data_IF_899690853069
#
_entry.id   IF_899690853069
#
_cell.length_a   1.000
_cell.length_b   1.000
_cell.length_c   1.000
_cell.angle_alpha   90.00
_cell.angle_beta   90.00
_cell.angle_gamma   90.00
#
_symmetry.space_group_name_H-M   'P 1'
#
loop_
_entity.id
_entity.type
_entity.pdbx_description
1 polymer ?
#
# COMPACT_ATOMS: atom_id res chain seq x y z
N UNK A 1 -10.82 -4.82 16.75
CA UNK A 1 -10.36 -5.12 15.45
C UNK A 1 -11.09 -5.73 14.83
N UNK A 2 -11.43 -5.49 13.51
CA UNK A 2 -12.06 -6.22 12.61
C UNK A 2 -10.72 -7.02 11.70
N UNK A 3 -11.14 -8.30 11.39
CA UNK A 3 -9.48 -9.11 11.38
C UNK A 3 -9.30 -9.09 9.67
N UNK A 4 -10.33 -8.69 9.27
CA UNK A 4 -10.45 -8.29 7.72
C UNK A 4 -9.71 -6.47 7.64
N UNK A 5 -10.02 -6.10 8.35
CA UNK A 5 -9.65 -4.45 8.57
C UNK A 5 -7.85 -4.49 9.03
N UNK A 6 -7.67 -5.44 9.68
CA UNK A 6 -5.95 -5.27 9.59
C UNK A 6 -5.28 -6.14 8.56
N UNK A 7 -5.86 -7.34 7.85
CA UNK A 7 -5.51 -7.53 6.73
C UNK A 7 -5.30 -6.46 5.60
N UNK A 8 -6.27 -5.65 5.48
CA UNK A 8 -6.26 -4.66 4.17
C UNK A 8 -5.19 -3.68 4.75
N UNK A 9 -4.90 -3.25 6.05
CA UNK A 9 -3.97 -2.33 6.47
C UNK A 9 -2.63 -2.22 5.94
N UNK A 10 -2.31 -3.93 6.55
CA UNK A 10 -1.07 -4.69 6.10
C UNK A 10 -0.72 -5.05 4.65
N UNK A 11 -1.56 -5.21 3.77
CA UNK A 11 -1.75 -5.40 2.40
C UNK A 11 -0.84 -4.04 1.77
N UNK A 12 -2.10 -2.66 2.45
CA UNK A 12 -1.84 -1.66 2.05
C UNK A 12 -0.40 -1.09 2.17
N UNK A 13 -0.15 -1.64 3.57
CA UNK A 13 1.18 -1.16 4.13
C UNK A 13 2.74 -1.81 3.25
N UNK A 14 2.33 -2.93 3.02
CA UNK A 14 3.33 -3.50 2.04
C UNK A 14 3.40 -2.79 0.76
N UNK A 15 2.24 -2.79 -0.07
CA UNK A 15 2.10 -2.40 -1.47
C UNK A 15 2.87 -0.82 -1.28
N UNK A 16 2.65 0.30 -0.84
CA UNK A 16 2.54 1.36 -0.63
C UNK A 16 4.74 1.35 0.32
N UNK A 17 5.47 -0.12 0.67
CA UNK A 17 6.59 0.16 1.01
C UNK A 17 7.54 -0.48 -0.21
N UNK A 18 6.85 -1.45 -0.94
CA UNK A 18 7.16 -2.08 -1.77
C UNK A 18 7.30 -1.13 -3.33
N UNK A 19 6.27 -0.64 -3.25
CA UNK A 19 5.91 0.32 -4.34
C UNK A 19 6.85 1.96 -4.25
N UNK A 20 7.19 2.11 -3.19
CA UNK A 20 8.20 3.60 -2.51
C UNK A 20 9.76 2.72 -2.70
N UNK A 21 10.19 1.98 -2.32
CA UNK A 21 11.49 1.18 -2.66
C UNK A 21 11.89 0.82 -3.95
N UNK A 22 10.85 -0.15 -4.52
CA UNK A 22 11.39 -0.40 -5.91
C UNK A 22 11.31 1.06 -6.86
N UNK A 23 10.40 1.79 -6.69
CA UNK A 23 10.15 2.96 -7.89
C UNK A 23 11.42 3.47 -7.28
N UNK A 24 12.04 4.40 -6.04
CA UNK A 24 13.11 4.79 -6.13
C UNK A 24 14.37 4.08 -6.35
N UNK A 25 14.68 2.66 -6.00
CA UNK A 25 15.65 2.26 -6.45
C UNK A 25 15.54 2.05 -8.12
N UNK A 26 14.83 2.02 -8.99
CA UNK A 26 14.27 2.00 -9.99
C UNK A 26 15.31 3.19 -10.93
N UNK A 27 14.20 4.65 -10.42
CA UNK A 27 14.88 5.93 -10.92
C UNK A 27 16.25 5.62 -10.15
N UNK A 28 16.88 5.73 -9.18
CA UNK A 28 18.38 5.67 -9.36
C UNK A 28 19.35 4.65 -10.01
N UNK A 29 18.95 3.71 -10.57
CA UNK A 29 19.81 2.64 -11.27
C UNK A 29 19.44 3.07 -12.77
N UNK A 30 18.31 3.86 -13.08
CA UNK A 30 17.91 4.13 -14.73
C UNK A 30 17.07 3.08 -15.28
N UNK A 31 16.49 2.41 -14.43
CA UNK A 31 15.21 1.28 -15.37
C UNK A 31 14.06 2.16 -15.16
N UNK A 32 13.48 2.14 -16.73
CA UNK A 32 12.10 2.46 -17.22
C UNK A 32 11.13 2.10 -16.54
N UNK A 33 11.21 1.37 -15.33
CA UNK A 33 9.94 0.41 -14.50
C UNK A 33 9.29 1.52 -13.10
N UNK A 34 10.31 2.86 -12.85
CA UNK A 34 9.96 3.26 -11.62
C UNK A 34 8.99 3.53 -11.83
N UNK A 35 8.16 4.24 -12.86
CA UNK A 35 6.72 4.84 -13.03
C UNK A 35 5.80 3.37 -12.68
N UNK A 36 6.27 2.19 -12.92
CA UNK A 36 5.11 1.36 -12.55
C UNK A 36 5.40 0.83 -11.40
N UNK A 37 6.34 1.19 -10.70
CA UNK A 37 6.76 0.67 -9.19
C UNK A 37 5.78 1.50 -8.64
N UNK A 38 5.97 2.74 -8.83
CA UNK A 38 5.40 4.47 -8.38
C UNK A 38 3.86 4.16 -8.17
N UNK A 39 3.25 3.68 -9.19
CA UNK A 39 2.09 3.65 -9.48
C UNK A 39 1.28 2.28 -7.95
N UNK A 40 1.69 1.47 -7.42
CA UNK A 40 1.68 0.71 -6.58
C UNK A 40 0.98 1.64 -5.14
N UNK A 41 1.78 2.90 -5.01
CA UNK A 41 1.81 3.45 -4.11
C UNK A 41 0.66 4.34 -3.47
N UNK A 42 0.22 4.72 -4.84
CA UNK A 42 -1.42 4.99 -4.63
C UNK A 42 -2.61 4.01 -4.17
N UNK A 43 -2.33 2.54 -5.06
CA UNK A 43 -3.33 1.20 -4.66
C UNK A 43 -2.63 0.94 -3.10
N UNK A 44 -1.69 1.10 -2.37
CA UNK A 44 -1.19 0.69 -1.08
C UNK A 44 -2.13 1.91 0.18
N UNK A 45 -2.28 3.08 -0.26
CA UNK A 45 -2.85 4.26 0.34
C UNK A 45 -4.31 3.83 0.33
N UNK A 46 -4.72 3.37 -0.62
CA UNK A 46 -6.54 3.28 -0.58
C UNK A 46 -6.43 2.02 -0.30
N UNK A 47 -5.76 0.72 -0.10
CA UNK A 47 -5.37 -0.22 0.54
C UNK A 47 -5.09 0.08 2.33
N UNK A 48 -4.45 0.89 2.49
CA UNK A 48 -3.98 1.64 4.13
C UNK A 48 -5.74 1.98 4.38
N UNK A 49 -6.41 3.04 4.03
CA UNK A 49 -7.72 3.74 4.39
C UNK A 49 -8.84 2.84 4.55
N UNK A 50 -9.03 1.78 3.63
CA UNK A 50 -10.09 1.01 3.52
C UNK A 50 -9.83 0.21 5.28
N UNK A 51 -8.58 -0.30 5.51
CA UNK A 51 -8.34 -0.75 6.42
C UNK A 51 -8.32 -0.48 7.88
N UNK A 52 -7.96 0.80 7.51
CA UNK A 52 -8.24 1.71 8.90
C UNK A 52 -9.51 1.79 9.31
N UNK A 53 -10.68 1.92 7.96
CA UNK A 53 -12.09 2.44 8.00
C UNK A 53 -13.01 1.20 8.76
N UNK A 54 -11.98 -0.22 8.03
CA UNK A 54 -12.81 -1.16 8.33
C UNK A 54 -12.60 -1.90 9.43
N UNK A 55 -11.22 -1.24 10.55
CA UNK A 55 -10.94 -1.42 11.86
C UNK A 55 -11.56 -0.59 13.01
N UNK A 56 -11.95 0.47 12.31
CA UNK A 56 -13.05 1.56 12.99
C UNK A 56 -14.41 0.96 12.99
N UNK A 57 -15.42 0.55 12.02
CA UNK A 57 -16.44 0.49 11.91
C UNK A 57 -16.80 -0.74 13.38
N UNK A 58 -18.56 -0.17 13.75
CA UNK A 58 -18.55 -1.08 15.04
C UNK A 58 -18.74 -2.32 14.93
N UNK A 59 -18.41 -3.56 15.74
CA UNK A 59 -19.05 -4.80 15.81
C UNK A 59 -20.61 -4.61 15.90
N UNK A 60 -21.43 -5.40 14.70
CA UNK A 60 -22.64 -5.41 14.97
C UNK A 60 -22.96 -7.26 15.67
#
# INVERSE_FOLDING_TARGET
MHKLGVITTLLGLILSVVGLGAGFWEMLHGSGNAQTWLSLVPLGFVGLMLGVVLTQLPKK
#
